data_IF_347000938081
#
_entry.id   IF_347000938081
#
_cell.length_a   1.000
_cell.length_b   1.000
_cell.length_c   1.000
_cell.angle_alpha   90.00
_cell.angle_beta   90.00
_cell.angle_gamma   90.00
#
_symmetry.space_group_name_H-M   'P 1'
#
loop_
_entity.id
_entity.type
_entity.pdbx_description
1 polymer ?
#
# COMPACT_ATOMS: atom_id res chain seq x y z
N UNK A 1 9.14 -29.73 -5.99
CA UNK A 1 7.83 -28.65 -5.84
C UNK A 1 9.14 -27.61 -5.78
N UNK A 2 9.61 -26.25 -6.43
CA UNK A 2 10.43 -25.18 -5.85
C UNK A 2 9.30 -24.25 -5.07
N UNK A 3 9.59 -24.05 -3.70
CA UNK A 3 8.67 -22.99 -2.59
C UNK A 3 9.43 -21.96 -3.04
N UNK A 4 9.23 -20.71 -4.33
CA UNK A 4 9.75 -19.56 -4.28
C UNK A 4 9.59 -19.23 -3.08
N UNK A 5 10.68 -18.81 -2.59
CA UNK A 5 10.87 -18.12 -1.37
C UNK A 5 11.64 -16.57 -2.15
N UNK A 6 10.12 -15.65 -1.88
CA UNK A 6 10.59 -14.69 -1.88
C UNK A 6 11.13 -13.65 -1.50
N UNK A 7 12.66 -13.63 -1.82
CA UNK A 7 13.63 -13.01 -1.60
C UNK A 7 12.99 -11.62 -0.49
N UNK A 8 13.61 -11.30 0.56
CA UNK A 8 13.32 -10.33 1.46
C UNK A 8 13.84 -9.37 0.89
N UNK A 9 14.31 -8.82 -0.43
CA UNK A 9 14.80 -7.80 -0.55
C UNK A 9 13.63 -6.62 -1.00
N UNK A 10 12.75 -6.74 -1.23
CA UNK A 10 11.40 -5.82 -2.23
C UNK A 10 10.19 -5.76 -1.39
N UNK A 11 9.93 -5.61 -0.22
CA UNK A 11 9.02 -5.58 0.27
C UNK A 11 8.87 -3.91 1.00
N UNK A 12 8.18 -3.10 0.21
CA UNK A 12 8.05 -1.47 0.52
C UNK A 12 7.58 -1.41 1.59
N UNK A 13 7.55 -0.75 2.62
CA UNK A 13 6.59 -0.50 3.91
C UNK A 13 6.09 1.28 3.90
N UNK A 14 5.07 1.71 4.62
CA UNK A 14 4.51 2.72 4.38
C UNK A 14 4.09 2.84 6.09
N UNK A 15 4.15 3.81 6.47
CA UNK A 15 3.48 4.38 7.77
C UNK A 15 2.66 5.97 7.96
N UNK A 16 1.75 6.22 8.27
CA UNK A 16 1.43 7.73 8.17
C UNK A 16 -0.01 7.77 9.57
N UNK A 17 0.83 8.53 10.54
CA UNK A 17 0.22 8.99 11.53
C UNK A 17 -0.44 10.17 11.16
N UNK A 18 -1.59 10.15 11.75
CA UNK A 18 -2.88 10.89 11.04
C UNK A 18 -2.74 12.29 12.53
N UNK A 19 -2.15 11.64 13.77
CA UNK A 19 -2.47 12.40 14.70
C UNK A 19 -1.33 13.65 14.51
N UNK A 20 -0.03 13.35 14.67
CA UNK A 20 1.49 13.64 14.34
C UNK A 20 1.80 14.28 12.90
N UNK A 21 0.94 13.61 11.66
CA UNK A 21 1.07 14.38 10.34
C UNK A 21 2.36 13.43 9.60
N UNK A 22 3.02 12.85 10.81
CA UNK A 22 4.30 11.95 10.30
C UNK A 22 4.08 10.88 9.00
N UNK A 23 4.13 10.59 7.93
CA UNK A 23 4.65 9.89 6.60
C UNK A 23 6.09 9.28 6.40
N UNK A 24 5.63 7.96 6.77
CA UNK A 24 7.13 7.56 6.30
C UNK A 24 7.05 6.63 4.92
N UNK A 25 7.99 6.45 3.82
CA UNK A 25 8.29 5.23 3.04
C UNK A 25 9.67 4.59 3.49
N UNK A 26 9.61 3.30 3.07
CA UNK A 26 11.01 2.17 3.82
C UNK A 26 11.82 2.99 2.24
N UNK A 27 13.02 2.36 2.16
CA UNK A 27 14.03 2.72 0.94
C UNK A 27 13.12 1.75 -0.23
N UNK A 28 12.82 0.53 0.05
CA UNK A 28 12.38 -0.65 -0.77
C UNK A 28 11.04 0.26 -1.40
N UNK A 29 10.09 0.96 -0.56
CA UNK A 29 8.56 1.44 -1.00
C UNK A 29 9.17 2.53 -1.94
N UNK A 30 10.54 3.53 -1.46
CA UNK A 30 10.78 4.38 -2.74
C UNK A 30 11.25 3.88 -3.84
N UNK A 31 12.63 2.82 -4.19
CA UNK A 31 12.83 2.11 -5.00
C UNK A 31 11.50 1.76 -6.03
N UNK A 32 10.67 1.31 -5.55
CA UNK A 32 9.41 0.86 -6.08
C UNK A 32 8.53 1.89 -6.59
N UNK A 33 8.54 2.82 -5.72
CA UNK A 33 7.66 4.04 -6.41
C UNK A 33 8.75 4.62 -7.70
N UNK A 34 9.93 4.42 -7.83
CA UNK A 34 10.67 5.14 -8.90
C UNK A 34 10.99 6.86 -8.63
N UNK A 35 10.90 6.80 -6.88
CA UNK A 35 11.63 8.48 -6.58
C UNK A 35 12.62 8.40 -5.74
N UNK A 36 13.46 9.34 -5.64
CA UNK A 36 14.35 9.93 -5.11
C UNK A 36 14.29 9.32 -3.76
N UNK A 37 15.25 9.47 -2.94
CA UNK A 37 15.66 8.86 -1.54
C UNK A 37 14.99 10.12 -0.28
N UNK A 38 15.31 11.39 -0.98
CA UNK A 38 14.98 12.25 0.05
C UNK A 38 13.42 13.19 -0.18
N UNK A 39 12.72 12.63 -1.17
CA UNK A 39 11.71 13.02 -1.20
C UNK A 39 10.35 13.02 -0.19
N UNK A 40 9.64 13.81 0.13
CA UNK A 40 8.70 13.60 0.80
C UNK A 40 7.62 12.21 0.81
N UNK A 41 7.62 11.67 1.70
CA UNK A 41 6.37 10.38 1.76
C UNK A 41 5.40 11.09 1.70
N UNK A 42 4.47 11.78 0.60
CA UNK A 42 3.26 12.29 0.01
C UNK A 42 2.05 11.42 -0.57
N UNK A 43 1.02 11.28 0.00
CA UNK A 43 0.00 10.81 -0.59
C UNK A 43 -0.01 11.66 -2.42
N UNK A 44 -0.26 12.61 -2.37
CA UNK A 44 -0.12 13.45 -3.62
C UNK A 44 1.27 12.90 -5.00
N UNK A 45 2.10 12.70 -3.81
CA UNK A 45 3.28 12.31 -4.86
C UNK A 45 2.77 10.48 -5.45
N UNK A 46 2.05 9.73 -4.34
CA UNK A 46 2.08 8.61 -4.62
C UNK A 46 0.73 8.02 -5.45
N UNK A 47 -0.24 9.05 -5.33
CA UNK A 47 -0.91 9.49 -6.68
C UNK A 47 -0.79 9.76 -8.47
N UNK A 48 -0.11 10.50 -7.91
CA UNK A 48 1.12 10.52 -9.53
C UNK A 48 1.97 9.52 -10.01
N UNK A 49 2.35 8.93 -9.11
CA UNK A 49 2.75 7.27 -9.66
C UNK A 49 1.92 6.49 -10.04
N UNK A 50 0.03 6.16 -9.21
CA UNK A 50 -1.16 5.39 -9.64
C UNK A 50 -0.81 5.51 -11.43
N UNK A 51 -1.05 4.45 -11.87
CA UNK A 51 -1.64 4.19 -13.15
C UNK A 51 -3.07 5.37 -13.07
N UNK A 52 -2.49 6.13 -14.59
CA UNK A 52 -4.16 6.88 -14.90
C UNK A 52 -5.20 6.03 -14.70
N UNK A 53 -5.88 5.33 -15.30
CA UNK A 53 -6.95 3.99 -15.30
C UNK A 53 -7.25 4.00 -13.80
N UNK A 54 -6.27 3.35 -12.89
CA UNK A 54 -6.40 3.15 -11.65
C UNK A 54 -6.64 4.24 -10.02
N UNK A 55 -6.17 5.73 -10.79
CA UNK A 55 -5.67 6.75 -9.84
C UNK A 55 -7.23 6.96 -8.64
N UNK A 56 -8.51 6.76 -9.91
CA UNK A 56 -10.02 7.11 -9.41
C UNK A 56 -9.75 5.43 -7.99
N UNK A 57 -9.92 4.63 -8.26
CA UNK A 57 -10.33 3.19 -7.45
C UNK A 57 -9.24 3.12 -6.52
N UNK A 58 -7.72 3.71 -6.70
CA UNK A 58 -7.17 4.02 -5.80
C UNK A 58 -7.22 5.18 -4.77
N UNK A 59 -8.01 5.98 -5.24
CA UNK A 59 -8.00 6.95 -4.07
C UNK A 59 -9.23 6.48 -3.32
N UNK A 60 -9.97 6.27 -3.90
CA UNK A 60 -11.40 5.41 -3.21
C UNK A 60 -11.17 4.31 -2.05
N UNK A 61 -9.97 3.61 -2.50
CA UNK A 61 -9.58 2.74 -1.39
C UNK A 61 -9.03 3.33 -0.33
N UNK A 62 -7.77 3.99 -0.98
CA UNK A 62 -7.17 5.31 0.24
C UNK A 62 -8.13 6.03 0.90
N UNK A 63 -9.10 6.09 0.57
CA UNK A 63 -10.21 7.44 1.64
C UNK A 63 -11.24 6.06 2.47
N UNK A 64 -11.33 4.64 2.38
CA UNK A 64 -12.16 4.08 2.95
C UNK A 64 -11.82 3.99 4.17
N UNK A 65 -10.43 3.86 5.00
CA UNK A 65 -10.51 4.39 6.47
C UNK A 65 -11.07 5.20 7.15
N UNK A 66 -11.35 6.76 6.43
CA UNK A 66 -12.31 7.39 7.10
C UNK A 66 -13.83 6.92 7.05
N UNK A 67 -14.40 5.55 6.41
CA UNK A 67 -15.28 5.58 6.13
C UNK A 67 -16.29 4.46 7.66
N UNK A 68 -17.83 3.81 7.36
CA UNK A 68 -17.96 3.32 8.67
C UNK A 68 -17.88 2.11 8.39
N UNK A 69 -17.59 1.35 7.79
CA UNK A 69 -18.26 0.01 7.47
C UNK A 69 -16.36 -0.29 7.22
N UNK A 70 -15.85 -0.03 6.83
CA UNK A 70 -14.16 0.14 6.01
C UNK A 70 -13.61 -1.20 7.41
N UNK A 71 -13.47 -2.53 6.59
CA UNK A 71 -11.98 -3.22 7.73
C UNK A 71 -10.93 -2.78 8.44
N UNK A 72 -10.31 -2.84 8.99
CA UNK A 72 -8.95 -2.72 9.83
C UNK A 72 -8.07 -3.09 8.69
N UNK A 73 -7.94 -3.95 8.49
CA UNK A 73 -7.53 -4.79 6.87
C UNK A 73 -7.84 -4.97 5.66
N UNK A 74 -7.37 -3.95 4.88
CA UNK A 74 -7.72 -4.12 3.32
C UNK A 74 -6.76 -4.53 1.99
N UNK A 75 -6.72 -5.24 1.25
CA UNK A 75 -5.54 -5.38 0.27
C UNK A 75 -6.44 -4.61 -0.91
N UNK A 76 -5.22 -4.45 -2.08
CA UNK A 76 -5.48 -3.90 -3.11
C UNK A 76 -4.72 -4.05 -4.04
N UNK A 77 -4.70 -4.34 -5.59
CA UNK A 77 -3.41 -4.30 -6.95
C UNK A 77 -4.01 -3.11 -7.48
N UNK A 78 -3.06 -2.65 -7.72
CA UNK A 78 -2.96 -1.24 -9.02
C UNK A 78 -1.74 -1.21 -9.36
N UNK A 79 -1.57 -0.85 -10.47
CA UNK A 79 -0.55 -0.43 -11.51
C UNK A 79 -0.15 0.96 -11.02
N UNK A 80 1.60 0.93 -10.79
CA UNK A 80 2.09 2.73 -10.50
C UNK A 80 3.36 2.82 -11.82
N UNK A 81 2.95 3.98 -12.37
CA UNK A 81 3.70 4.04 -13.77
C UNK A 81 5.38 4.67 -13.12
N UNK A 82 6.61 3.56 -13.21
CA UNK A 82 7.79 4.86 -13.56
C UNK A 82 8.30 5.53 -14.62
N UNK A 83 9.15 6.63 -14.09
CA UNK A 83 9.61 7.19 -15.58
C UNK A 83 9.74 7.11 -16.72
N UNK A 84 10.86 5.42 -16.25
CA UNK A 84 11.59 5.08 -17.10
C UNK A 84 11.20 3.71 -17.49
N UNK A 85 10.28 3.26 -16.60
CA UNK A 85 10.34 1.54 -16.84
C UNK A 85 8.31 1.04 -17.17
N UNK A 86 7.96 2.02 -17.33
CA UNK A 86 6.27 1.69 -17.84
C UNK A 86 5.32 1.58 -16.27
N UNK A 87 4.47 0.89 -17.05
CA UNK A 87 3.16 0.67 -15.46
C UNK A 87 4.02 -0.77 -15.63
N UNK A 88 3.78 -0.83 -13.97
CA UNK A 88 4.15 -1.84 -12.93
C UNK A 88 3.25 -2.50 -12.02
N UNK A 89 2.65 -3.73 -11.81
CA UNK A 89 1.79 -4.26 -11.07
C UNK A 89 2.18 -3.80 -9.86
N UNK A 90 1.23 -4.00 -8.70
CA UNK A 90 1.39 -4.31 -7.37
C UNK A 90 0.66 -4.25 -6.88
N UNK A 91 0.80 -5.16 -5.41
CA UNK A 91 0.18 -5.59 -4.29
C UNK A 91 0.69 -4.59 -3.23
N UNK A 92 -0.45 -4.08 -2.41
CA UNK A 92 -0.79 -3.57 -1.32
C UNK A 92 -1.47 -3.83 -0.38
N UNK A 93 -1.19 -4.35 1.03
CA UNK A 93 -1.92 -4.77 2.22
C UNK A 93 -1.49 -3.35 3.06
N UNK A 94 -3.26 -2.59 3.85
CA UNK A 94 -3.04 -2.06 4.59
C UNK A 94 -3.77 -2.38 5.61
N UNK A 95 -3.14 -2.06 7.30
CA UNK A 95 -4.04 -2.00 8.48
C UNK A 95 -4.57 -0.69 9.03
N UNK A 96 -5.48 -0.78 9.21
CA UNK A 96 -5.85 0.43 9.88
C UNK A 96 -6.18 0.79 11.48
N UNK A 97 -5.45 1.56 11.98
CA UNK A 97 -5.66 1.24 13.73
C UNK A 97 -6.65 2.63 13.64
N UNK A 98 -7.95 2.41 14.86
CA UNK A 98 -8.53 3.11 14.93
C UNK A 98 -8.99 3.93 16.21
N UNK A 99 -9.15 4.97 16.58
CA UNK A 99 -9.09 5.57 18.21
C UNK A 99 -9.89 4.57 18.69
N UNK A 100 -9.91 4.26 19.98
CA UNK A 100 -10.99 3.46 20.89
C UNK A 100 -12.22 4.20 20.81
N UNK A 101 -13.01 3.11 20.52
CA UNK A 101 -14.47 3.67 20.69
C UNK A 101 -14.98 4.41 19.53
N UNK A 102 -14.66 4.92 18.40
CA UNK A 102 -14.52 5.15 17.22
C UNK A 102 -14.36 4.48 15.87
N UNK A 103 -14.86 3.97 15.33
CA UNK A 103 -14.85 3.25 13.91
C UNK A 103 -14.56 3.86 12.51
N UNK A 104 -14.58 5.48 12.86
CA UNK A 104 -13.98 6.65 11.95
C UNK A 104 -12.96 7.65 12.11
N UNK A 105 -12.26 6.89 13.31
CA UNK A 105 -11.37 8.32 14.05
C UNK A 105 -10.25 7.37 13.38
N UNK A 106 -9.44 7.09 12.35
CA UNK A 106 -7.89 6.67 12.09
C UNK A 106 -7.19 7.20 12.34
N UNK A 107 -6.43 6.50 13.37
CA UNK A 107 -5.17 7.16 13.93
C UNK A 107 -4.11 7.01 13.35
N UNK A 108 -4.15 5.37 13.00
CA UNK A 108 -2.42 5.41 12.04
C UNK A 108 -2.70 4.45 10.87
N UNK A 109 -2.50 4.80 9.41
CA UNK A 109 -2.32 3.69 8.55
C UNK A 109 -0.70 2.84 8.41
N UNK A 110 -0.77 1.62 8.49
CA UNK A 110 0.40 1.01 8.25
C UNK A 110 0.44 0.08 7.34
N UNK A 111 1.54 -0.82 6.41
CA UNK A 111 1.10 -1.42 5.52
C UNK A 111 2.74 -1.52 4.78
N UNK A 112 2.25 -2.64 3.76
CA UNK A 112 3.37 -3.12 2.33
C UNK A 112 2.96 -3.04 1.36
N UNK A 113 3.71 -2.53 0.18
CA UNK A 113 3.56 -2.77 -1.41
C UNK A 113 4.79 -3.98 -1.55
N UNK A 114 3.97 -4.62 -2.35
CA UNK A 114 5.17 -5.42 -3.02
C UNK A 114 5.11 -5.62 -4.63
N UNK A 115 5.73 -5.55 -5.70
CA UNK A 115 6.04 -5.68 -6.77
C UNK A 115 5.05 -7.06 -7.54
N UNK A 116 4.06 -7.19 -8.11
CA UNK A 116 3.70 -8.49 -8.78
C UNK A 116 3.92 -8.82 -10.26
N UNK A 117 4.05 -9.76 -10.70
CA UNK A 117 3.74 -10.07 -12.40
C UNK A 117 1.93 -9.71 -12.55
N UNK A 118 1.29 -9.38 -13.63
CA UNK A 118 0.22 -8.91 -13.76
C UNK A 118 -0.77 -10.22 -13.05
N UNK A 119 -2.03 -9.59 -12.24
CA UNK A 119 -2.31 -10.66 -11.76
C UNK A 119 -3.19 -11.56 -12.72
N UNK A 120 -2.98 -12.46 -12.49
CA UNK A 120 -3.80 -13.95 -13.08
C UNK A 120 -5.28 -13.97 -12.33
N UNK A 121 -6.27 -14.14 -12.98
CA UNK A 121 -7.47 -14.20 -12.43
C UNK A 121 -7.22 -15.54 -11.30
N UNK A 122 -7.23 -15.75 -11.19
CA UNK A 122 -6.99 -17.20 -10.03
C UNK A 122 -5.54 -17.49 -8.87
N UNK A 123 -5.84 -16.27 -8.71
CA UNK A 123 -4.70 -16.34 -7.22
C UNK A 123 -5.19 -15.51 -6.54
N UNK A 124 -6.54 -15.26 -6.39
CA UNK A 124 -7.42 -15.16 -4.78
C UNK A 124 -7.08 -16.01 -3.42
N UNK A 125 -5.60 -16.30 -2.81
CA UNK A 125 -5.39 -16.99 -1.70
C UNK A 125 -4.15 -16.51 -0.99
N UNK A 126 -4.12 -15.12 -0.94
CA UNK A 126 -3.11 -14.87 -0.15
C UNK A 126 -3.64 -14.69 1.62
N UNK A 127 -3.31 -15.36 2.44
CA UNK A 127 -3.66 -15.34 4.02
C UNK A 127 -2.41 -15.51 4.81
N UNK A 128 -1.96 -14.16 4.97
CA UNK A 128 -0.56 -14.00 5.75
C UNK A 128 -0.78 -12.55 6.38
N UNK A 129 -0.54 -12.38 7.92
CA UNK A 129 -0.74 -12.72 8.78
C UNK A 129 -1.08 -12.51 9.76
N UNK A 130 -2.49 -13.40 10.43
CA UNK A 130 -2.64 -12.88 11.58
C UNK A 130 -2.41 -12.36 12.86
N UNK A 131 -1.39 -11.54 12.51
CA UNK A 131 -1.14 -10.14 14.35
C UNK A 131 -2.17 -10.16 15.04
N UNK A 132 -2.70 -11.06 15.74
CA UNK A 132 -3.81 -10.63 16.92
C UNK A 132 -3.23 -11.35 18.19
N UNK A 133 -2.00 -10.63 18.67
CA UNK A 133 -1.83 -11.18 20.37
C UNK A 133 -2.49 -9.97 20.65
#
# INVERSE_FOLDING_TARGET
MAMKLWGTEEVGLFDINFDTGEQYWSYELRHILGVERDVPAEFRLLLQRVHPEDRRAFYETAMQPFRPDCPAHTTSEFRIVRPDSGAQWVHAERVSIFRPGTAHDVVRIVGFVVEISRPTQHQRAWQLVDIAA
#
